data_IF_193256450618
#
_entry.id   IF_193256450618
#
_cell.length_a   1.000
_cell.length_b   1.000
_cell.length_c   1.000
_cell.angle_alpha   90.00
_cell.angle_beta   90.00
_cell.angle_gamma   90.00
#
_symmetry.space_group_name_H-M   'P 1'
#
loop_
_entity.id
_entity.type
_entity.pdbx_description
1 polymer ?
#
# COMPACT_ATOMS: atom_id res chain seq x y z
N UNK A 1 -1.96 5.14 14.66
CA UNK A 1 -0.23 4.29 14.78
C UNK A 1 -0.06 4.82 16.00
N UNK A 2 0.35 4.07 16.35
CA UNK A 2 1.58 4.76 17.51
C UNK A 2 2.63 4.95 16.97
N UNK A 3 3.07 6.34 18.01
CA UNK A 3 4.22 7.11 16.93
C UNK A 3 5.23 6.61 16.95
N UNK A 4 5.95 5.37 18.19
CA UNK A 4 7.06 4.33 18.63
C UNK A 4 7.09 3.70 16.98
N UNK A 5 5.30 3.14 16.35
CA UNK A 5 5.76 2.23 15.30
C UNK A 5 5.91 3.05 13.96
N UNK A 6 5.61 4.24 14.03
CA UNK A 6 5.41 5.25 12.59
C UNK A 6 6.86 5.16 12.83
N UNK A 7 8.12 5.71 13.89
CA UNK A 7 9.63 6.02 13.49
C UNK A 7 10.21 4.57 12.99
N UNK A 8 9.66 2.89 13.67
CA UNK A 8 10.17 2.19 12.88
C UNK A 8 9.86 1.72 11.73
N UNK A 9 8.97 2.12 10.89
CA UNK A 9 7.83 1.98 9.73
C UNK A 9 8.86 3.01 8.89
N UNK A 10 9.12 4.39 9.21
CA UNK A 10 9.85 5.30 8.94
C UNK A 10 11.78 4.44 8.12
N UNK A 11 11.88 4.40 9.57
CA UNK A 11 13.75 3.98 9.27
C UNK A 11 13.71 2.42 8.55
N UNK A 12 12.90 1.42 8.61
CA UNK A 12 12.37 0.41 8.21
C UNK A 12 12.79 0.35 6.03
N UNK A 13 11.33 1.37 6.01
CA UNK A 13 11.42 1.72 4.75
C UNK A 13 12.80 2.33 3.73
N UNK A 14 12.82 3.54 4.92
CA UNK A 14 14.13 4.53 4.68
C UNK A 14 15.05 3.79 4.26
N UNK A 15 15.50 2.57 5.41
CA UNK A 15 16.63 1.33 5.16
C UNK A 15 16.08 0.33 3.46
N UNK A 16 15.30 -0.40 3.27
CA UNK A 16 15.04 -0.92 2.14
C UNK A 16 14.90 0.24 1.24
N UNK A 17 14.78 1.24 0.73
CA UNK A 17 14.92 2.32 -0.48
C UNK A 17 16.12 2.13 -0.39
N UNK A 18 16.98 2.44 0.29
CA UNK A 18 18.61 2.89 0.55
C UNK A 18 19.23 1.23 -0.04
N UNK A 19 19.03 0.28 0.10
CA UNK A 19 19.44 -1.20 -0.05
C UNK A 19 18.94 -1.71 -1.44
N UNK A 20 17.83 -1.30 -1.82
CA UNK A 20 17.67 -1.52 -3.19
C UNK A 20 18.40 -0.53 -4.23
N UNK A 21 18.82 0.80 -3.79
CA UNK A 21 19.29 1.61 -4.52
C UNK A 21 20.88 1.03 -4.53
N UNK A 22 21.46 0.94 -3.68
CA UNK A 22 22.63 0.15 -3.67
C UNK A 22 22.99 -1.21 -4.58
N UNK A 23 22.45 -2.08 -4.17
CA UNK A 23 22.13 -3.18 -4.78
C UNK A 23 21.86 -2.92 -7.00
N UNK A 24 20.97 -2.10 -7.41
CA UNK A 24 20.36 -1.89 -8.90
C UNK A 24 21.40 -1.46 -9.57
N UNK A 25 21.89 -2.71 -10.49
CA UNK A 25 22.85 -2.39 -11.47
C UNK A 25 22.81 -2.24 -12.97
N UNK A 26 21.07 -1.53 -13.00
CA UNK A 26 20.80 -0.72 -14.39
C UNK A 26 20.92 0.08 -14.79
N UNK A 27 20.08 1.16 -15.45
CA UNK A 27 20.22 2.41 -15.83
C UNK A 27 20.06 3.19 -14.49
N UNK A 28 19.81 4.88 -14.22
CA UNK A 28 19.04 4.90 -12.51
C UNK A 28 17.53 5.18 -12.72
N UNK A 29 17.55 4.10 -11.46
CA UNK A 29 16.28 4.08 -11.11
C UNK A 29 14.97 5.11 -11.03
N UNK A 30 13.62 5.49 -11.82
CA UNK A 30 12.78 6.13 -11.51
C UNK A 30 12.34 5.79 -10.36
N UNK A 31 12.28 6.37 -9.76
CA UNK A 31 11.60 6.71 -8.28
C UNK A 31 10.17 7.31 -7.92
N UNK A 32 8.91 6.63 -7.31
CA UNK A 32 7.79 6.96 -7.68
C UNK A 32 7.37 6.39 -6.21
N UNK A 33 7.16 7.62 -5.26
CA UNK A 33 6.15 7.34 -3.94
C UNK A 33 4.53 8.04 -4.11
N UNK A 34 3.66 6.41 -4.56
CA UNK A 34 2.25 6.62 -4.79
C UNK A 34 1.69 6.68 -3.28
N UNK A 35 0.51 7.48 -2.88
CA UNK A 35 0.17 7.88 -1.40
C UNK A 35 -1.28 8.50 -1.82
N UNK A 36 -1.72 8.44 -0.72
CA UNK A 36 -3.49 9.05 -0.86
C UNK A 36 -3.21 9.93 -0.51
N UNK A 37 -2.18 10.76 0.01
CA UNK A 37 -1.44 11.92 0.76
C UNK A 37 -2.52 12.20 2.47
N UNK A 38 -1.86 11.12 3.23
CA UNK A 38 -2.38 11.43 4.66
C UNK A 38 -1.09 12.01 5.10
N UNK A 39 -1.30 12.62 6.07
CA UNK A 39 -0.07 13.75 6.99
C UNK A 39 1.28 12.91 7.20
N UNK A 40 0.77 11.55 7.63
CA UNK A 40 2.06 10.78 7.88
C UNK A 40 3.08 10.15 6.83
N UNK A 41 2.21 10.44 5.12
CA UNK A 41 2.77 10.38 4.48
C UNK A 41 3.68 11.31 3.47
N UNK A 42 2.80 12.78 4.53
CA UNK A 42 3.47 14.32 3.47
C UNK A 42 4.54 14.46 4.36
N UNK A 43 4.75 13.82 5.76
CA UNK A 43 5.88 14.38 6.43
C UNK A 43 7.23 13.33 6.21
N UNK A 44 6.62 12.19 5.71
CA UNK A 44 7.72 11.56 5.57
C UNK A 44 8.20 11.60 4.36
N UNK A 45 7.57 11.90 3.09
CA UNK A 45 8.24 12.81 2.30
C UNK A 45 9.02 13.65 2.21
N UNK A 46 8.71 14.94 3.07
CA UNK A 46 9.20 16.07 2.82
C UNK A 46 10.39 16.22 3.96
N UNK A 47 10.24 15.43 5.19
CA UNK A 47 11.08 15.25 6.06
C UNK A 47 12.34 14.16 5.61
N UNK A 48 11.91 13.18 4.93
CA UNK A 48 12.89 12.30 4.90
C UNK A 48 13.19 11.69 3.61
N UNK A 49 12.03 10.99 2.83
CA UNK A 49 12.54 10.50 1.40
C UNK A 49 12.57 12.11 0.40
N UNK A 50 12.50 13.17 0.45
CA UNK A 50 13.65 14.49 -0.70
C UNK A 50 14.69 14.23 -0.48
N UNK A 51 15.21 14.42 1.11
CA UNK A 51 16.42 14.53 1.91
C UNK A 51 17.22 13.42 1.21
N UNK A 52 16.44 12.10 1.67
CA UNK A 52 17.60 11.06 1.24
C UNK A 52 18.94 10.84 0.57
N UNK A 53 20.18 10.57 0.59
CA UNK A 53 21.27 11.06 -0.02
C UNK A 53 21.03 9.69 -1.07
N UNK A 54 21.66 9.63 -2.30
CA UNK A 54 21.54 8.89 -3.25
C UNK A 54 22.73 7.87 -2.88
N UNK A 55 22.88 6.66 -2.46
CA UNK A 55 23.96 5.91 -2.20
C UNK A 55 25.03 5.45 -2.84
N UNK A 56 24.79 5.76 -4.37
CA UNK A 56 25.85 5.69 -5.48
C UNK A 56 26.10 7.05 -6.04
N UNK A 57 26.01 7.92 -5.99
CA UNK A 57 26.27 9.44 -5.73
C UNK A 57 26.31 10.24 -5.00
N UNK A 58 27.60 10.36 -4.49
CA UNK A 58 27.97 11.23 -3.22
C UNK A 58 27.36 12.84 -4.00
N UNK A 59 26.95 12.98 -2.31
CA UNK A 59 26.67 14.73 -3.28
C UNK A 59 25.37 15.03 -3.71
N UNK A 60 24.54 13.72 -4.31
CA UNK A 60 23.45 14.21 -4.91
C UNK A 60 22.34 13.38 -4.12
N UNK A 61 20.95 13.90 -4.20
CA UNK A 61 19.81 13.38 -3.53
C UNK A 61 19.10 12.26 -4.29
N UNK A 62 18.33 11.27 -3.38
CA UNK A 62 17.81 10.43 -4.60
C UNK A 62 16.80 10.92 -5.13
N UNK A 63 16.30 11.21 -6.44
CA UNK A 63 15.17 11.95 -7.09
C UNK A 63 14.05 10.74 -6.83
N UNK A 64 13.04 10.90 -6.01
CA UNK A 64 12.06 10.74 -5.74
C UNK A 64 10.45 11.25 -6.56
N UNK A 65 10.03 10.91 -7.46
CA UNK A 65 8.31 11.43 -7.74
C UNK A 65 7.48 11.44 -6.92
N UNK A 66 6.68 12.26 -6.78
CA UNK A 66 5.48 12.24 -5.66
C UNK A 66 4.14 12.02 -6.26
N UNK A 67 3.40 10.94 -6.48
CA UNK A 67 2.13 10.93 -7.39
C UNK A 67 0.84 10.32 -6.63
N UNK A 68 0.06 11.15 -6.67
CA UNK A 68 -1.41 10.31 -5.67
C UNK A 68 -2.22 9.59 -6.32
N UNK A 69 -2.33 8.59 -5.40
CA UNK A 69 -3.24 7.23 -6.01
C UNK A 69 -3.98 7.75 -6.44
N UNK A 70 -4.36 6.86 -7.79
CA UNK A 70 -5.06 7.45 -8.95
C UNK A 70 -6.84 6.74 -8.73
N UNK A 71 -6.98 5.90 -8.06
CA UNK A 71 -8.16 5.41 -7.13
C UNK A 71 -8.81 5.73 -5.90
N UNK A 72 -8.06 6.08 -4.86
CA UNK A 72 -9.01 7.37 -4.05
C UNK A 72 -9.23 8.54 -4.85
N UNK A 73 -8.21 8.87 -5.81
CA UNK A 73 -8.76 10.25 -6.78
C UNK A 73 -9.86 9.93 -7.37
N UNK A 74 -10.54 8.67 -7.85
CA UNK A 74 -11.38 8.80 -8.26
C UNK A 74 -12.41 8.85 -7.92
N UNK A 75 -12.69 8.34 -6.62
CA UNK A 75 -13.72 8.66 -5.61
C UNK A 75 -14.30 9.86 -5.32
N UNK A 76 -13.14 11.03 -5.29
CA UNK A 76 -13.41 12.65 -5.15
C UNK A 76 -14.35 13.16 -6.67
N UNK A 77 -14.15 12.71 -7.89
CA UNK A 77 -14.58 12.17 -9.37
C UNK A 77 -15.81 11.86 -9.43
N UNK A 78 -15.58 10.49 -8.37
CA UNK A 78 -17.15 10.21 -8.54
C UNK A 78 -18.49 11.53 -7.52
N UNK A 79 -17.66 11.57 -6.40
CA UNK A 79 -18.74 12.76 -5.70
C UNK A 79 -18.97 13.86 -6.51
N UNK A 80 -18.17 14.54 -7.39
CA UNK A 80 -18.13 15.54 -8.19
C UNK A 80 -18.93 15.06 -9.18
N UNK A 81 -19.00 14.06 -9.81
CA UNK A 81 -20.28 13.95 -10.50
C UNK A 81 -21.69 13.42 -9.84
N UNK A 82 -21.23 12.79 -9.09
CA UNK A 82 -22.90 12.58 -8.09
C UNK A 82 -23.77 13.92 -8.13
N UNK A 83 -22.84 14.64 -7.45
CA UNK A 83 -23.28 16.16 -7.30
C UNK A 83 -23.50 17.41 -8.39
N UNK A 84 -23.11 16.83 -9.56
CA UNK A 84 -23.54 17.78 -11.03
C UNK A 84 -24.87 16.74 -11.75
N UNK A 85 -24.71 15.28 -11.51
CA UNK A 85 -25.79 14.60 -12.40
C UNK A 85 -27.17 13.92 -11.73
N UNK A 86 -26.76 13.82 -10.48
CA UNK A 86 -27.08 12.65 -9.48
C UNK A 86 -26.02 11.61 -9.46
N UNK A 87 -27.40 10.54 -8.68
CA UNK A 87 -26.01 9.01 -8.39
C UNK A 87 -26.57 7.95 -9.70
N UNK A 88 -26.21 7.72 -10.18
CA UNK A 88 -25.77 6.36 -11.33
C UNK A 88 -25.39 6.43 -12.94
N UNK A 89 -24.78 7.38 -13.52
CA UNK A 89 -24.18 7.21 -14.49
C UNK A 89 -23.09 6.95 -14.70
N UNK A 90 -22.57 5.29 -14.73
CA UNK A 90 -21.52 4.33 -14.32
C UNK A 90 -20.48 4.58 -15.89
N UNK A 91 -21.22 4.74 -16.88
CA UNK A 91 -20.48 4.94 -18.45
C UNK A 91 -19.83 6.53 -18.46
N UNK A 92 -20.59 7.46 -17.54
CA UNK A 92 -19.87 8.99 -17.48
C UNK A 92 -18.75 8.95 -16.84
N UNK A 93 -18.85 8.34 -15.50
CA UNK A 93 -17.91 7.81 -14.60
C UNK A 93 -16.80 7.37 -15.23
N UNK A 94 -17.07 6.47 -16.11
CA UNK A 94 -16.03 6.02 -16.93
C UNK A 94 -14.79 6.93 -17.53
N UNK A 95 -15.75 7.10 -18.30
CA UNK A 95 -15.61 8.48 -19.24
C UNK A 95 -14.13 9.55 -18.86
N UNK A 96 -15.12 9.99 -17.57
CA UNK A 96 -14.13 11.23 -16.62
C UNK A 96 -13.35 10.09 -15.94
N UNK A 97 -13.06 8.92 -15.69
CA UNK A 97 -12.18 8.56 -14.64
C UNK A 97 -11.06 8.05 -16.33
N UNK A 98 -11.45 8.05 -17.45
CA UNK A 98 -10.50 7.42 -18.47
C UNK A 98 -9.89 8.78 -18.85
N UNK A 99 -10.50 9.85 -19.51
CA UNK A 99 -9.88 11.27 -19.62
C UNK A 99 -9.16 11.90 -18.38
N UNK A 100 -9.20 11.39 -16.93
CA UNK A 100 -7.98 11.74 -15.97
C UNK A 100 -6.94 10.99 -16.05
N UNK A 101 -6.95 9.51 -16.32
CA UNK A 101 -5.73 8.52 -16.63
C UNK A 101 -4.89 9.08 -17.92
N UNK A 102 -5.33 9.52 -19.40
CA UNK A 102 -4.97 9.20 -20.60
C UNK A 102 -4.87 10.76 -21.04
N UNK A 103 -5.13 11.84 -20.68
CA UNK A 103 -5.76 12.84 -21.31
C UNK A 103 -4.25 14.13 -20.44
N UNK A 104 -3.62 14.49 -21.16
CA UNK A 104 -2.65 16.10 -20.62
C UNK A 104 -3.47 16.56 -19.61
N UNK A 105 -3.45 17.38 -18.78
CA UNK A 105 -3.93 18.29 -17.80
C UNK A 105 -5.32 17.25 -17.43
N UNK A 106 -5.64 16.28 -17.47
CA UNK A 106 -7.14 15.49 -17.05
C UNK A 106 -7.73 16.36 -16.11
N UNK A 107 -7.12 15.77 -15.14
CA UNK A 107 -7.67 16.68 -13.45
C UNK A 107 -8.16 18.26 -14.13
N UNK A 108 -7.39 19.06 -14.36
CA UNK A 108 -7.69 20.48 -14.33
C UNK A 108 -8.57 20.14 -15.65
N UNK A 109 -9.07 20.44 -16.86
CA UNK A 109 -10.13 19.67 -17.39
C UNK A 109 -11.39 19.48 -16.67
N UNK A 110 -11.33 18.64 -16.15
CA UNK A 110 -12.56 18.29 -15.33
C UNK A 110 -12.99 19.26 -14.07
N UNK A 111 -12.00 19.83 -13.58
CA UNK A 111 -11.77 21.13 -12.60
C UNK A 111 -12.95 22.39 -13.31
N UNK A 112 -12.01 22.48 -15.04
CA UNK A 112 -12.99 23.90 -15.36
C UNK A 112 -14.30 23.52 -15.77
N UNK A 113 -14.32 22.12 -16.16
CA UNK A 113 -15.81 21.80 -16.98
C UNK A 113 -16.84 21.50 -15.68
N UNK A 114 -16.18 21.55 -14.45
CA UNK A 114 -16.95 21.65 -13.44
C UNK A 114 -17.47 22.58 -12.83
N UNK A 115 -16.79 24.01 -13.02
CA UNK A 115 -17.23 25.32 -13.08
C UNK A 115 -17.71 25.91 -13.46
N UNK A 116 -18.11 25.25 -15.15
CA UNK A 116 -19.15 26.27 -15.65
C UNK A 116 -20.51 26.61 -14.98
N UNK A 117 -21.20 27.65 -15.57
CA UNK A 117 -22.24 27.90 -14.35
C UNK A 117 -23.97 26.90 -14.87
N UNK A 118 -23.90 26.67 -16.26
CA UNK A 118 -25.00 26.25 -16.32
C UNK A 118 -25.11 24.87 -15.72
N UNK A 119 -23.76 23.93 -15.33
CA UNK A 119 -23.85 23.05 -14.45
C UNK A 119 -24.41 23.46 -12.64
N UNK A 120 -24.79 24.83 -12.40
CA UNK A 120 -24.69 24.50 -10.77
C UNK A 120 -26.11 25.71 -10.55
N UNK A 121 -27.22 25.48 -11.84
CA UNK A 121 -27.94 26.48 -11.83
C UNK A 121 -29.00 25.39 -10.80
N UNK A 122 -29.64 24.30 -10.79
CA UNK A 122 -30.34 23.63 -10.24
C UNK A 122 -29.90 22.47 -9.16
N UNK A 123 -28.76 23.05 -8.36
CA UNK A 123 -28.70 22.33 -7.51
C UNK A 123 -28.67 22.33 -5.98
N UNK A 124 -29.20 21.31 -5.40
CA UNK A 124 -29.52 21.09 -3.58
C UNK A 124 -28.08 21.84 -3.36
N UNK A 125 -28.64 22.28 -2.07
CA UNK A 125 -27.40 22.48 -1.36
C UNK A 125 -26.69 21.97 -0.70
N UNK A 126 -27.08 20.26 -0.36
CA UNK A 126 -26.34 19.61 0.02
C UNK A 126 -25.28 19.25 -1.21
N UNK A 127 -25.87 18.99 -2.42
CA UNK A 127 -24.90 18.88 -3.22
C UNK A 127 -24.44 19.43 -4.15
N UNK A 128 -24.08 20.57 -3.55
CA UNK A 128 -23.52 22.21 -3.84
C UNK A 128 -21.93 22.11 -2.66
N UNK A 129 -22.31 21.57 -1.16
CA UNK A 129 -21.36 21.30 -0.39
C UNK A 129 -20.14 20.06 -1.01
N UNK A 130 -20.98 19.03 -1.36
CA UNK A 130 -20.48 17.99 -1.75
C UNK A 130 -19.52 17.95 -3.07
N UNK A 131 -20.08 19.02 -4.08
CA UNK A 131 -19.29 19.59 -4.95
C UNK A 131 -18.02 20.04 -4.56
N UNK A 132 -18.09 21.31 -3.63
CA UNK A 132 -17.37 22.13 -3.41
C UNK A 132 -16.36 21.44 -2.64
N UNK A 133 -16.55 20.19 -1.78
CA UNK A 133 -15.70 19.37 -0.82
C UNK A 133 -14.73 18.88 -2.07
N UNK A 134 -15.55 18.23 -2.79
CA UNK A 134 -14.56 17.42 -4.16
C UNK A 134 -14.02 18.43 -4.68
N UNK A 135 -14.36 19.43 -5.15
CA UNK A 135 -13.55 20.32 -5.87
C UNK A 135 -12.50 21.20 -5.93
N UNK A 136 -12.48 21.20 -4.15
CA UNK A 136 -11.31 22.19 -3.25
C UNK A 136 -10.18 20.53 -2.92
N UNK A 137 -10.42 19.26 -3.07
CA UNK A 137 -9.65 18.31 -2.64
C UNK A 137 -8.75 18.46 -3.91
N UNK A 138 -9.55 18.20 -5.13
CA UNK A 138 -8.82 17.54 -6.71
C UNK A 138 -8.08 19.14 -6.78
N UNK A 139 -8.15 20.12 -6.62
CA UNK A 139 -7.55 21.99 -6.82
C UNK A 139 -6.53 21.46 -6.28
N UNK A 140 -6.84 21.56 -4.80
CA UNK A 140 -5.16 21.40 -4.02
C UNK A 140 -4.57 20.54 -4.42
N UNK A 141 -4.50 19.49 -4.93
CA UNK A 141 -3.65 18.19 -4.96
C UNK A 141 -3.12 17.98 -6.36
N UNK A 142 -4.03 18.93 -7.37
CA UNK A 142 -3.75 18.91 -8.83
C UNK A 142 -2.46 18.41 -9.20
N UNK A 143 -1.14 18.81 -8.82
CA UNK A 143 0.28 18.81 -9.28
C UNK A 143 0.82 17.83 -9.02
N UNK A 144 -0.04 16.62 -8.30
CA UNK A 144 0.49 15.40 -7.98
C UNK A 144 -0.55 14.41 -8.72
N UNK A 145 -1.34 14.63 -9.54
CA UNK A 145 -2.24 13.59 -10.43
C UNK A 145 -1.38 13.95 -11.84
N UNK A 146 -0.66 14.31 -12.32
CA UNK A 146 -0.12 13.89 -13.94
C UNK A 146 -0.57 12.80 -14.51
N UNK A 147 -1.35 11.65 -14.19
CA UNK A 147 -1.18 10.69 -14.74
C UNK A 147 -0.76 10.10 -16.03
N UNK A 148 -1.37 10.96 -17.03
CA UNK A 148 -1.10 10.57 -18.20
C UNK A 148 0.21 11.04 -18.56
N UNK A 149 0.93 11.81 -18.15
CA UNK A 149 2.73 11.91 -17.82
C UNK A 149 3.59 10.34 -17.45
N UNK A 150 2.49 9.98 -16.19
CA UNK A 150 3.33 8.62 -15.06
C UNK A 150 3.24 7.78 -16.19
N UNK A 151 1.76 7.77 -16.77
CA UNK A 151 1.48 6.34 -17.74
C UNK A 151 2.58 6.22 -18.95
N UNK A 152 2.69 7.51 -19.80
CA UNK A 152 4.00 8.02 -20.78
C UNK A 152 4.91 7.24 -20.05
N UNK A 153 5.64 7.57 -19.20
CA UNK A 153 6.81 7.31 -18.05
C UNK A 153 7.11 6.00 -17.80
N UNK A 154 6.00 5.34 -18.12
CA UNK A 154 6.21 3.76 -17.40
C UNK A 154 5.80 3.57 -16.24
N UNK A 155 5.79 4.77 -15.60
CA UNK A 155 5.30 5.37 -13.83
C UNK A 155 3.89 4.49 -13.49
N UNK A 156 4.33 3.66 -12.10
CA UNK A 156 2.78 3.54 -11.47
C UNK A 156 1.98 4.69 -10.99
N UNK A 157 0.69 4.51 -11.36
CA UNK A 157 -0.35 5.39 -11.13
C UNK A 157 -1.38 5.36 -9.81
N UNK A 158 -0.97 4.04 -9.37
CA UNK A 158 -1.84 3.89 -8.03
C UNK A 158 -1.17 2.66 -7.57
N UNK A 159 -1.27 2.36 -5.80
CA UNK A 159 -1.09 1.25 -4.90
C UNK A 159 -1.51 -0.06 -5.14
N UNK A 160 -1.95 -0.46 -6.57
CA UNK A 160 -2.57 -1.77 -6.30
C UNK A 160 -2.11 -3.03 -5.75
N UNK A 161 -0.66 -2.88 -6.08
CA UNK A 161 0.21 -4.09 -5.47
C UNK A 161 0.16 -3.97 -3.94
N UNK A 162 -0.17 -2.80 -3.62
CA UNK A 162 -0.36 -2.65 -1.80
C UNK A 162 -1.49 -3.10 -1.39
N UNK A 163 -2.62 -2.65 -2.19
CA UNK A 163 -3.74 -3.18 -1.76
C UNK A 163 -4.23 -4.71 -2.12
N UNK A 164 -3.93 -4.88 -3.33
CA UNK A 164 -3.76 -6.57 -3.01
C UNK A 164 -2.87 -7.36 -2.16
N UNK A 165 -1.74 -6.85 -2.34
CA UNK A 165 -0.83 -7.68 -0.31
C UNK A 165 -2.37 -7.83 0.69
N UNK A 166 -2.74 -6.07 0.84
CA UNK A 166 -3.61 -6.21 1.44
C UNK A 166 -4.46 -7.23 1.96
N UNK A 167 -5.58 -7.41 0.59
CA UNK A 167 -6.65 -8.09 0.71
C UNK A 167 -6.01 -9.73 0.53
N UNK A 168 -4.91 -9.56 0.23
CA UNK A 168 -4.10 -10.97 0.38
C UNK A 168 -3.68 -11.85 1.69
N UNK A 169 -3.20 -10.63 2.62
CA UNK A 169 -2.93 -10.73 3.71
C UNK A 169 -4.08 -10.77 4.88
N UNK A 170 -4.80 -9.64 5.03
CA UNK A 170 -5.58 -9.36 5.49
C UNK A 170 -7.57 -10.14 5.41
N UNK A 171 -7.56 -9.56 4.35
CA UNK A 171 -9.02 -9.82 3.78
C UNK A 171 -9.33 -11.37 3.81
N UNK A 172 -8.52 -11.94 3.40
CA UNK A 172 -8.40 -13.54 2.90
C UNK A 172 -8.68 -14.14 3.83
N UNK A 173 -8.05 -14.24 5.38
CA UNK A 173 -8.11 -14.83 6.80
C UNK A 173 -9.02 -14.10 7.58
N UNK A 174 -8.31 -13.02 7.77
CA UNK A 174 -9.63 -11.92 8.84
C UNK A 174 -10.48 -11.74 8.43
N UNK A 175 -11.07 -11.44 7.84
CA UNK A 175 -12.56 -10.72 7.30
C UNK A 175 -13.37 -11.72 6.82
N UNK A 176 -13.35 -13.37 6.98
CA UNK A 176 -14.31 -13.59 6.40
C UNK A 176 -15.58 -13.76 7.46
N UNK A 177 -16.88 -14.52 7.11
CA UNK A 177 -17.92 -14.30 7.67
C UNK A 177 -17.77 -15.26 8.83
N UNK A 178 -18.68 -14.63 10.00
CA UNK A 178 -17.95 -15.58 11.12
C UNK A 178 -16.95 -15.50 12.02
N UNK A 179 -15.80 -14.99 11.32
CA UNK A 179 -14.43 -14.83 12.25
C UNK A 179 -14.34 -13.59 12.74
N UNK A 180 -14.25 -13.84 14.27
CA UNK A 180 -13.73 -12.96 15.38
C UNK A 180 -12.50 -13.33 15.80
N UNK A 181 -11.32 -12.63 15.55
CA UNK A 181 -10.16 -12.32 16.25
C UNK A 181 -9.81 -11.31 17.34
N UNK A 182 -9.09 -11.58 18.47
CA UNK A 182 -8.50 -11.41 19.65
C UNK A 182 -7.31 -10.81 18.57
N UNK A 183 -7.24 -9.48 19.52
CA UNK A 183 -5.41 -8.28 18.93
C UNK A 183 -4.75 -9.25 18.20
N UNK A 184 -4.06 -10.51 20.08
CA UNK A 184 -2.99 -10.73 19.49
C UNK A 184 -2.76 -12.50 18.58
N UNK A 185 -4.41 -12.75 18.42
CA UNK A 185 -3.87 -14.14 17.75
C UNK A 185 -4.29 -13.71 16.24
N UNK A 186 -5.18 -12.51 15.85
CA UNK A 186 -4.40 -12.13 14.62
C UNK A 186 -3.13 -11.14 14.22
N UNK A 187 -2.56 -10.77 14.88
CA UNK A 187 -1.59 -10.06 14.67
C UNK A 187 -0.58 -11.69 14.58
N UNK A 188 -0.51 -12.08 15.46
CA UNK A 188 0.32 -14.01 15.19
C UNK A 188 -0.12 -14.62 13.90
N UNK A 189 -1.38 -14.58 13.16
CA UNK A 189 -1.73 -15.15 12.29
C UNK A 189 -1.66 -14.34 10.92
N UNK A 190 -1.06 -13.01 10.99
CA UNK A 190 -0.72 -11.68 9.82
C UNK A 190 0.76 -12.65 9.56
N UNK A 191 1.46 -12.01 10.98
CA UNK A 191 3.02 -12.60 10.89
C UNK A 191 3.57 -14.09 10.27
N UNK A 192 2.61 -15.09 10.37
CA UNK A 192 2.79 -16.36 10.04
C UNK A 192 2.26 -16.08 8.55
N UNK A 193 1.64 -15.85 7.90
CA UNK A 193 1.30 -15.22 6.87
C UNK A 193 2.19 -14.66 5.66
N UNK A 194 2.67 -13.40 6.20
CA UNK A 194 3.58 -12.43 6.04
C UNK A 194 5.11 -13.46 5.49
N UNK A 195 5.64 -14.28 6.71
CA UNK A 195 6.66 -15.67 6.99
C UNK A 195 6.08 -16.47 5.34
N UNK A 196 5.33 -17.16 5.03
CA UNK A 196 4.89 -17.59 4.13
C UNK A 196 5.02 -17.12 2.74
N UNK A 197 4.33 -16.14 2.27
CA UNK A 197 4.05 -14.66 1.62
C UNK A 197 5.62 -14.53 0.98
N UNK A 198 6.52 -14.52 2.28
CA UNK A 198 7.65 -13.84 1.59
C UNK A 198 8.45 -14.87 1.42
N UNK A 199 8.04 -16.43 1.09
CA UNK A 199 9.14 -17.34 0.55
C UNK A 199 10.39 -17.45 2.00
N UNK A 200 10.28 -16.92 2.89
CA UNK A 200 11.13 -16.93 4.15
C UNK A 200 11.19 -17.99 4.84
N UNK A 201 9.77 -18.50 4.95
CA UNK A 201 9.04 -19.31 6.01
C UNK A 201 10.50 -20.66 6.65
N UNK A 202 10.77 -21.20 5.60
CA UNK A 202 11.42 -22.64 5.64
C UNK A 202 12.76 -22.14 6.47
N UNK A 203 13.81 -20.83 6.07
CA UNK A 203 14.80 -19.93 6.55
C UNK A 203 14.63 -19.56 7.66
N UNK A 204 13.28 -19.25 8.32
CA UNK A 204 12.61 -18.58 9.70
C UNK A 204 12.34 -20.01 10.37
N UNK A 205 11.97 -20.96 10.31
CA UNK A 205 10.84 -21.92 11.03
C UNK A 205 12.77 -22.77 11.00
N UNK A 206 13.70 -23.30 10.29
CA UNK A 206 14.63 -23.99 10.31
C UNK A 206 15.61 -23.28 11.49
N UNK A 207 15.77 -22.16 11.01
CA UNK A 207 16.60 -21.48 12.40
C UNK A 207 15.84 -21.74 13.84
N UNK A 208 14.23 -21.14 13.91
CA UNK A 208 14.15 -21.56 15.51
C UNK A 208 13.69 -23.09 15.72
N UNK A 209 13.72 -23.94 15.03
CA UNK A 209 13.72 -25.33 15.18
C UNK A 209 15.06 -25.56 15.35
N UNK A 210 16.44 -25.42 14.96
CA UNK A 210 17.20 -25.43 15.40
C UNK A 210 17.94 -24.59 16.96
N UNK A 211 17.44 -23.44 17.17
CA UNK A 211 17.65 -22.77 18.62
C UNK A 211 17.15 -23.40 19.48
N UNK A 212 15.87 -24.20 19.11
CA UNK A 212 14.92 -25.04 20.02
C UNK A 212 15.38 -26.01 20.29
N UNK A 213 17.12 -26.57 20.30
CA UNK A 213 17.42 -27.73 20.07
C UNK A 213 16.52 -28.77 21.29
N UNK A 214 16.25 -29.35 20.74
CA UNK A 214 14.82 -30.86 21.29
C UNK A 214 16.06 -31.22 22.14
N UNK A 215 16.37 -31.27 23.40
CA UNK A 215 16.62 -32.44 24.42
C UNK A 215 16.63 -33.99 23.49
N UNK A 216 18.11 -34.38 22.85
CA UNK A 216 17.83 -35.44 22.72
C UNK A 216 16.83 -36.44 23.23
N UNK A 217 16.29 -36.75 22.32
CA UNK A 217 15.25 -38.61 23.04
C UNK A 217 16.61 -39.10 23.80
N UNK A 218 16.27 -38.87 24.86
CA UNK A 218 16.96 -40.26 25.49
C UNK A 218 16.77 -41.57 25.12
N UNK A 219 17.20 -42.01 24.23
CA UNK A 219 17.51 -43.57 23.65
C UNK A 219 16.62 -44.00 24.81
N UNK A 220 15.82 -44.44 24.84
CA UNK A 220 15.17 -46.04 25.37
C UNK A 220 16.04 -47.44 25.59
N UNK A 221 16.99 -47.82 26.06
CA UNK A 221 17.74 -48.45 25.70
C UNK A 221 16.71 -49.99 26.07
N UNK A 222 16.41 -50.74 25.08
CA UNK A 222 15.67 -51.99 25.31
C UNK A 222 15.74 -53.06 26.36
N UNK A 223 14.71 -53.04 26.99
CA UNK A 223 14.73 -53.47 28.59
C UNK A 223 14.49 -55.33 28.09
N UNK A 224 16.43 -55.87 28.36
CA UNK A 224 16.43 -57.00 28.31
C UNK A 224 15.11 -57.91 28.74
N UNK A 225 14.65 -58.57 28.18
CA UNK A 225 13.87 -59.73 28.16
C UNK A 225 14.24 -61.01 28.85
N UNK A 226 13.40 -60.55 30.40
CA UNK A 226 13.94 -61.51 31.18
C UNK A 226 12.94 -63.07 31.05
N UNK A 227 13.71 -63.64 30.49
CA UNK A 227 13.64 -65.51 29.87
C UNK A 227 13.31 -65.90 31.27
N UNK A 228 11.64 -66.63 31.08
CA UNK A 228 10.86 -67.08 32.56
C UNK A 228 11.82 -68.81 32.13
N UNK A 229 12.73 -68.86 33.07
CA UNK A 229 13.01 -70.63 33.02
C UNK A 229 11.27 -71.64 33.79
N UNK A 230 11.23 -72.31 33.04
CA UNK A 230 10.79 -73.26 33.28
C UNK A 230 10.87 -74.43 34.15
N UNK A 231 11.30 -74.62 35.25
CA UNK A 231 11.27 -75.47 36.36
C UNK A 231 10.60 -76.25 35.72
N UNK A 232 10.73 -77.93 35.56
CA UNK A 232 10.55 -79.19 35.38
C UNK A 232 9.86 -79.49 37.19
#
# INVERSE_FOLDING_TARGET
MPEAQQKALTATLTARVSAVRRRWQGPRPRLVYVTDKGQAQDDYYRRVLRRLPDPRQPGRRLSCEWALDFFPVCGYGGKLRDALFGPGGWRGFQRMRQGRRDRPQGVSNILRWALQPWQRRTMSKTAQAELWKAYRYLRRHRRWMDYARYRRQGLPIGSGVTGAACKTMFTQRLKRSGMRWGKEFGQVIVDLRVLHLSGVWDAVVGRDLQSRALPERVSSQPQATRTRRKAA
#
